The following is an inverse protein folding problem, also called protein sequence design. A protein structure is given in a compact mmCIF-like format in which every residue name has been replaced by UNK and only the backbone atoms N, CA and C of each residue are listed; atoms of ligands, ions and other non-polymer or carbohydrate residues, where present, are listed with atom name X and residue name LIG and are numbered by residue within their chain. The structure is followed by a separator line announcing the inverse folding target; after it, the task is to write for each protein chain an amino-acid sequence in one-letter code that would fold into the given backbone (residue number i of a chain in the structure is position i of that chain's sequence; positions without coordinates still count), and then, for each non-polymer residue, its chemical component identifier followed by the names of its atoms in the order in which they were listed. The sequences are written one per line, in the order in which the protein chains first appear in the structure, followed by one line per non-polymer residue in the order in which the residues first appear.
data_IF_098449812564
#
_entry.id   IF_098449812564
#
_cell.length_a   1.000
_cell.length_b   1.000
_cell.length_c   1.000
_cell.angle_alpha   90.00
_cell.angle_beta   90.00
_cell.angle_gamma   90.00
#
_symmetry.space_group_name_H-M   'P 1'
#
loop_
_entity.id
_entity.type
_entity.pdbx_description
1 polymer ?
#
# COMPACT_ATOMS: atom_id res chain seq x y z
N UNK A 1 -10.91 0.98 -20.23
CA UNK A 1 -10.47 -0.70 -19.90
C UNK A 1 -9.67 -0.56 -18.81
N UNK A 2 -9.26 -0.68 -17.78
CA UNK A 2 -7.56 -0.51 -17.24
C UNK A 2 -7.04 -1.49 -17.46
N UNK A 3 -5.47 -1.04 -17.14
CA UNK A 3 -4.22 -1.51 -17.94
C UNK A 3 -3.81 -2.63 -16.54
N UNK A 4 -4.60 -3.58 -16.92
CA UNK A 4 -4.76 -4.88 -15.78
C UNK A 4 -4.36 -6.00 -16.39
N UNK A 5 -3.41 -6.74 -15.80
CA UNK A 5 -2.79 -8.42 -16.34
C UNK A 5 -3.48 -8.76 -16.71
N UNK A 6 -4.03 -9.47 -18.15
CA UNK A 6 -5.13 -10.20 -18.90
C UNK A 6 -5.14 -11.53 -17.90
N UNK A 7 -4.21 -12.34 -17.67
CA UNK A 7 -4.22 -13.65 -17.26
C UNK A 7 -4.84 -13.59 -15.68
N UNK A 8 -4.97 -12.60 -14.82
CA UNK A 8 -5.55 -12.55 -13.34
C UNK A 8 -7.45 -12.08 -13.62
N UNK A 9 -8.20 -12.71 -12.86
CA UNK A 9 -9.51 -12.54 -13.12
C UNK A 9 -9.66 -11.82 -11.94
N UNK A 10 -9.79 -10.28 -12.37
CA UNK A 10 -9.68 -9.11 -11.40
C UNK A 10 -11.15 -9.07 -10.46
N UNK A 11 -10.83 -9.30 -9.39
CA UNK A 11 -12.40 -8.99 -8.55
C UNK A 11 -12.80 -7.15 -8.63
N UNK A 12 -13.99 -7.59 -9.40
CA UNK A 12 -14.52 -6.11 -10.12
C UNK A 12 -15.27 -4.97 -8.74
N UNK A 13 -15.60 -5.25 -7.56
CA UNK A 13 -15.62 -4.64 -6.56
C UNK A 13 -14.61 -4.15 -5.90
N UNK A 14 -13.46 -4.74 -5.67
CA UNK A 14 -12.23 -4.05 -4.95
C UNK A 14 -11.55 -2.95 -6.29
N UNK A 15 -11.31 -3.30 -7.29
CA UNK A 15 -11.19 -2.80 -8.18
C UNK A 15 -12.22 -1.53 -8.97
N UNK A 16 -13.00 -1.32 -8.75
CA UNK A 16 -14.35 -0.42 -8.79
C UNK A 16 -13.75 0.49 -7.21
N UNK A 17 -13.57 0.08 -6.22
CA UNK A 17 -13.48 0.86 -4.70
C UNK A 17 -12.45 1.94 -4.82
N UNK A 18 -11.30 1.10 -5.56
CA UNK A 18 -9.79 1.40 -5.25
C UNK A 18 -9.86 2.37 -6.68
N UNK A 19 -10.47 2.28 -7.35
CA UNK A 19 -10.15 3.29 -8.50
C UNK A 19 -11.27 4.53 -8.15
N UNK A 20 -11.95 4.43 -7.61
CA UNK A 20 -13.60 5.32 -7.05
C UNK A 20 -12.87 6.32 -6.00
N UNK A 21 -11.95 5.34 -5.05
CA UNK A 21 -10.85 6.11 -4.07
C UNK A 21 -9.84 7.27 -4.55
N UNK A 22 -9.79 6.53 -6.13
CA UNK A 22 -8.35 7.57 -6.70
C UNK A 22 -8.93 8.79 -7.57
N UNK A 23 -9.84 8.48 -7.55
CA UNK A 23 -10.54 9.70 -8.15
C UNK A 23 -11.30 10.48 -7.58
N UNK A 24 -11.91 10.15 -6.31
CA UNK A 24 -11.91 11.30 -5.15
C UNK A 24 -10.40 11.82 -4.40
N UNK A 25 -10.03 11.28 -4.57
CA UNK A 25 -8.07 12.14 -4.39
C UNK A 25 -8.01 13.09 -5.30
N UNK A 26 -8.17 13.02 -6.74
CA UNK A 26 -7.79 13.70 -7.97
C UNK A 26 -8.40 15.19 -7.40
N UNK A 27 -9.46 14.96 -7.40
CA UNK A 27 -10.67 15.68 -6.42
C UNK A 27 -10.24 16.89 -5.78
N UNK A 28 -8.87 16.62 -5.27
CA UNK A 28 -8.25 17.88 -4.06
C UNK A 28 -7.16 17.91 -4.66
N UNK A 29 -6.30 16.95 -5.47
CA UNK A 29 -4.90 16.93 -5.67
C UNK A 29 -4.63 16.82 -7.41
N UNK A 30 -4.17 17.91 -7.73
CA UNK A 30 -3.67 17.45 -9.29
C UNK A 30 -2.76 16.24 -9.84
N UNK A 31 -2.20 16.18 -8.93
CA UNK A 31 -1.20 15.51 -8.85
C UNK A 31 -0.82 13.60 -8.11
N UNK A 32 -1.15 13.00 -7.89
CA UNK A 32 -0.66 11.81 -7.30
C UNK A 32 0.50 11.12 -7.73
N UNK A 33 1.59 11.36 -6.49
CA UNK A 33 2.37 10.05 -6.65
C UNK A 33 2.24 8.44 -5.61
N UNK A 34 1.79 7.85 -6.70
CA UNK A 34 1.22 6.37 -5.76
C UNK A 34 2.60 5.75 -5.20
N UNK A 35 3.04 4.94 -4.66
CA UNK A 35 4.08 3.97 -4.06
C UNK A 35 3.05 2.45 -3.36
N UNK A 36 3.40 1.49 -3.58
CA UNK A 36 3.36 0.00 -2.94
C UNK A 36 3.97 -0.22 -1.70
N UNK A 37 3.68 -0.67 -0.54
CA UNK A 37 4.55 -1.55 0.20
C UNK A 37 3.27 -2.73 0.96
N UNK A 38 3.83 -3.50 1.02
CA UNK A 38 3.64 -5.11 1.20
C UNK A 38 3.85 -4.82 3.10
N UNK A 39 3.23 -5.05 3.96
CA UNK A 39 3.03 -5.40 5.61
C UNK A 39 2.71 -6.92 5.96
N UNK A 40 3.42 -7.90 6.73
CA UNK A 40 3.52 -8.88 7.38
C UNK A 40 4.33 -9.10 8.47
N UNK A 41 3.89 -10.65 8.95
CA UNK A 41 4.38 -10.89 10.01
C UNK A 41 5.95 -11.74 9.27
N UNK A 42 6.62 -12.15 10.42
CA UNK A 42 7.90 -13.06 10.16
C UNK A 42 7.34 -14.29 10.66
N UNK A 43 7.84 -15.29 9.88
CA UNK A 43 7.04 -16.91 10.50
C UNK A 43 7.57 -17.24 11.70
N UNK A 44 8.69 -16.99 12.09
CA UNK A 44 9.03 -16.94 13.38
C UNK A 44 8.82 -16.76 14.47
N UNK A 45 7.79 -15.67 14.68
CA UNK A 45 8.02 -14.50 15.57
C UNK A 45 6.31 -15.34 16.33
N UNK A 46 5.92 -14.39 17.55
CA UNK A 46 4.81 -14.81 18.24
C UNK A 46 3.66 -14.21 17.38
N UNK A 47 4.03 -12.87 16.98
CA UNK A 47 2.87 -12.22 15.82
C UNK A 47 2.32 -12.97 14.94
N UNK A 48 2.96 -13.85 14.57
CA UNK A 48 2.47 -14.40 13.16
C UNK A 48 1.73 -15.46 13.56
N UNK A 49 2.19 -16.07 14.72
CA UNK A 49 1.17 -17.58 14.91
C UNK A 49 -0.03 -17.18 15.78
N UNK A 50 0.07 -15.80 16.32
CA UNK A 50 -1.41 -15.23 16.62
C UNK A 50 -2.36 -14.27 16.13
N UNK A 51 -1.78 -14.05 14.97
CA UNK A 51 -2.21 -13.40 13.84
C UNK A 51 -3.65 -13.24 14.03
N UNK A 52 -4.20 -13.04 13.88
CA UNK A 52 -5.89 -12.75 13.49
C UNK A 52 -6.42 -11.04 12.71
N UNK A 53 -7.57 -11.05 11.93
CA UNK A 53 -7.68 -10.04 11.14
C UNK A 53 -8.06 -8.24 12.26
N UNK A 54 -8.59 -8.58 13.48
CA UNK A 54 -8.75 -7.52 14.48
C UNK A 54 -7.32 -7.10 14.76
N UNK A 55 -5.84 -7.99 15.11
CA UNK A 55 -4.51 -7.49 15.71
C UNK A 55 -3.96 -6.85 14.41
N UNK A 56 -4.02 -7.26 13.26
CA UNK A 56 -3.37 -6.76 12.02
C UNK A 56 -4.46 -5.56 11.72
N UNK A 57 -5.07 -5.24 11.85
CA UNK A 57 -5.67 -4.32 11.43
C UNK A 57 -5.34 -3.13 12.57
N UNK A 58 -5.60 -3.47 13.98
CA UNK A 58 -5.37 -2.35 15.17
C UNK A 58 -3.23 -2.14 14.44
N UNK A 59 -2.74 -2.77 13.85
CA UNK A 59 -1.40 -2.68 13.68
C UNK A 59 -1.36 -1.35 12.24
N UNK A 60 -2.35 -1.66 11.52
CA UNK A 60 -2.64 -0.40 10.34
C UNK A 60 -3.25 0.79 10.45
N UNK A 61 -4.41 0.70 12.07
CA UNK A 61 -5.27 1.75 12.58
C UNK A 61 -3.58 2.45 13.62
N UNK A 62 -2.55 1.83 13.84
CA UNK A 62 -1.13 2.64 14.48
C UNK A 62 -0.70 3.06 13.40
N UNK A 63 -0.40 2.25 12.54
CA UNK A 63 0.68 2.98 11.60
C UNK A 63 -0.20 4.01 10.72
N UNK A 64 -1.33 4.26 10.40
CA UNK A 64 -2.22 5.69 10.04
C UNK A 64 -2.23 6.64 10.55
N UNK A 65 -2.47 6.39 12.46
CA UNK A 65 -2.28 7.52 13.22
C UNK A 65 -0.98 8.07 12.91
N UNK A 66 0.33 7.58 12.87
CA UNK A 66 1.59 8.06 12.99
C UNK A 66 1.86 8.67 11.40
N UNK A 67 1.37 8.17 10.33
CA UNK A 67 1.08 8.67 9.03
C UNK A 67 0.25 9.75 7.92
N UNK A 68 -0.87 10.07 9.05
CA UNK A 68 -1.90 10.61 8.36
C UNK A 68 -1.17 11.83 7.33
N UNK A 69 -0.67 12.82 8.20
CA UNK A 69 -0.04 14.07 7.92
C UNK A 69 0.41 13.89 6.28
N UNK A 70 1.36 12.40 6.16
CA UNK A 70 2.37 11.92 5.68
C UNK A 70 1.78 12.11 4.02
N UNK A 71 0.67 11.35 4.09
CA UNK A 71 -0.55 10.90 2.96
C UNK A 71 -1.21 11.95 2.78
N UNK A 72 -1.27 11.97 1.23
CA UNK A 72 -2.52 12.48 0.37
C UNK A 72 -3.71 11.82 1.21
N UNK A 73 -3.94 10.40 0.46
CA UNK A 73 -5.01 9.42 1.02
C UNK A 73 -4.07 7.74 0.80
N UNK A 74 -4.77 6.91 0.87
CA UNK A 74 -4.37 5.42 0.95
C UNK A 74 -5.53 4.51 0.83
N UNK A 75 -5.13 3.49 0.12
CA UNK A 75 -6.14 2.29 0.21
C UNK A 75 -5.02 0.89 1.02
N UNK A 76 -5.85 0.17 1.39
CA UNK A 76 -5.13 -1.45 1.50
C UNK A 76 -6.03 -2.43 1.60
N UNK A 77 -5.89 -3.74 1.12
CA UNK A 77 -6.09 -5.06 1.65
C UNK A 77 -5.72 -5.68 2.48
N UNK A 78 -6.30 -7.06 3.07
CA UNK A 78 -5.71 -8.61 3.79
C UNK A 78 -6.07 -9.78 3.25
N UNK A 79 -4.92 -10.00 3.02
CA UNK A 79 -4.95 -11.43 2.28
C UNK A 79 -4.37 -12.82 3.24
N UNK A 80 -4.68 -13.53 3.04
CA UNK A 80 -3.80 -14.97 3.66
C UNK A 80 -3.61 -15.80 2.58
N UNK A 81 -2.50 -16.01 3.17
CA UNK A 81 -1.67 -17.19 2.04
C UNK A 81 -1.12 -18.53 3.30
N UNK A 82 -0.57 -19.64 3.17
CA UNK A 82 -0.37 -20.42 3.87
C UNK A 82 1.44 -20.49 4.77
N UNK A 83 1.35 -20.07 3.08
CA UNK A 83 3.00 -19.55 3.45
C UNK A 83 3.49 -18.28 3.91
N UNK A 84 2.57 -17.16 3.76
CA UNK A 84 2.77 -15.39 4.10
C UNK A 84 2.03 -15.42 5.25
N UNK A 85 1.47 -16.00 5.67
CA UNK A 85 0.04 -15.97 6.59
C UNK A 85 -0.95 -14.75 6.77
N UNK A 86 -1.39 -13.95 7.42
CA UNK A 86 -1.90 -12.31 7.30
C UNK A 86 -1.15 -11.62 6.70
N UNK A 87 -1.38 -11.09 5.67
CA UNK A 87 -0.87 -9.70 5.13
C UNK A 87 -0.89 -8.68 4.16
N UNK A 88 -0.60 -7.21 4.51
CA UNK A 88 -1.76 -6.36 3.98
C UNK A 88 -0.79 -5.77 2.52
N UNK A 89 -1.81 -5.38 1.21
CA UNK A 89 -1.30 -4.88 0.29
C UNK A 89 -1.79 -3.28 0.47
N UNK A 90 -0.36 -2.65 0.69
CA UNK A 90 -0.88 -1.21 1.27
C UNK A 90 -0.49 -0.29 -0.08
N UNK A 91 -1.51 0.36 -0.57
CA UNK A 91 -1.13 1.92 -1.72
C UNK A 91 -0.83 2.85 -1.37
N UNK A 92 0.32 3.86 -0.98
CA UNK A 92 0.22 5.38 -0.39
C UNK A 92 -0.24 6.48 -1.98
N UNK A 93 -0.51 7.20 -1.39
CA UNK A 93 -0.72 8.30 -2.37
C UNK A 93 0.03 9.80 -1.56
N UNK A 94 1.40 10.28 -2.57
CA UNK A 94 1.78 11.33 -1.93
C UNK A 94 1.14 12.59 -2.76
N UNK A 95 1.25 13.62 -2.42
CA UNK A 95 1.04 15.12 -3.52
C UNK A 95 2.25 15.37 -4.33
N UNK A 96 1.43 14.54 -5.59
CA UNK A 96 3.14 14.57 -6.46
C UNK A 96 3.40 15.86 -7.06
N UNK A 97 2.82 17.09 -6.85
CA UNK A 97 3.08 18.38 -7.03
C UNK A 97 4.17 19.00 -5.88
N UNK A 98 4.37 18.12 -4.70
CA UNK A 98 5.16 18.28 -4.04
C UNK A 98 6.46 17.10 -3.84
N UNK A 99 6.19 16.29 -4.60
CA UNK A 99 7.04 14.64 -4.15
C UNK A 99 7.15 14.23 -5.54
N UNK A 100 8.37 13.81 -5.74
CA UNK A 100 8.95 13.13 -7.22
C UNK A 100 9.58 12.03 -6.78
N UNK A 101 9.91 11.48 -5.68
CA UNK A 101 10.36 10.10 -5.44
C UNK A 101 9.42 9.71 -4.01
N UNK A 102 8.97 8.99 -4.02
CA UNK A 102 8.31 7.92 -2.67
C UNK A 102 9.31 7.27 -1.74
N UNK A 103 10.39 7.40 -2.11
CA UNK A 103 11.25 6.11 -1.02
C UNK A 103 11.55 6.34 0.03
N UNK A 104 11.65 7.80 0.60
CA UNK A 104 11.78 8.24 1.90
C UNK A 104 10.64 8.34 2.30
N UNK A 105 9.40 8.48 2.68
CA UNK A 105 8.26 8.13 2.81
C UNK A 105 7.87 7.00 2.92
N UNK A 106 8.01 6.04 1.92
CA UNK A 106 7.69 4.67 1.62
C UNK A 106 8.19 3.52 2.94
N UNK A 107 10.11 4.53 2.56
CA UNK A 107 10.48 3.79 3.86
C UNK A 107 10.44 4.06 5.31
N UNK A 108 10.01 5.52 5.89
CA UNK A 108 9.62 5.98 7.31
C UNK A 108 8.02 4.80 7.72
N UNK A 109 7.20 4.76 6.53
CA UNK A 109 6.06 3.57 6.87
C UNK A 109 6.50 2.76 6.98
N UNK A 110 7.64 1.73 6.36
CA UNK A 110 8.20 0.52 6.68
C UNK A 110 8.62 0.23 8.20
N UNK A 111 9.52 1.41 8.34
CA UNK A 111 10.41 1.52 10.00
C UNK A 111 8.93 1.93 10.94
N UNK A 112 8.26 2.57 10.77
CA UNK A 112 7.02 2.67 11.34
C UNK A 112 6.20 1.58 11.95
N UNK A 113 5.85 0.49 10.56
CA UNK A 113 5.48 -0.65 10.91
C UNK A 113 6.18 -1.82 11.54
N UNK A 114 7.31 -1.58 11.40
CA UNK A 114 8.32 -2.44 12.12
C UNK A 114 8.80 -2.39 13.90
N UNK A 115 8.41 -1.42 13.94
CA UNK A 115 8.35 -0.27 15.07
C UNK A 115 7.14 -0.86 15.92
N UNK A 116 6.03 -0.64 15.08
CA UNK A 116 5.12 -1.11 16.29
C UNK A 116 4.88 -2.53 16.40
N UNK A 117 5.21 -3.28 15.66
CA UNK A 117 5.26 -4.73 15.79
C UNK A 117 6.56 -5.09 16.55
N UNK A 118 7.26 -4.60 17.29
CA UNK A 118 8.17 -4.99 17.68
C UNK A 118 9.30 -5.50 17.47
N UNK A 119 9.86 -5.36 16.16
CA UNK A 119 10.21 -6.02 15.36
C UNK A 119 10.24 -7.34 14.71
N UNK A 120 8.64 -7.72 14.87
CA UNK A 120 8.14 -9.19 14.44
C UNK A 120 7.49 -8.89 13.20
N UNK A 121 7.17 -7.50 12.10
CA UNK A 121 6.69 -7.22 11.45
C UNK A 121 7.97 -6.91 10.05
N UNK A 122 8.17 -7.86 9.00
CA UNK A 122 8.53 -7.44 7.86
C UNK A 122 7.81 -6.56 7.30
N UNK A 123 8.49 -5.83 6.10
CA UNK A 123 7.84 -4.89 4.83
C UNK A 123 8.99 -5.16 3.78
N UNK A 124 7.73 -5.13 2.45
CA UNK A 124 8.50 -5.58 1.21
C UNK A 124 8.06 -3.80 0.37
N UNK A 125 9.14 -3.22 0.11
CA UNK A 125 9.29 -1.71 -0.90
C UNK A 125 8.74 -2.48 -2.45
N UNK A 126 7.67 -2.38 -2.82
CA UNK A 126 7.41 -2.98 -4.33
C UNK A 126 7.80 -1.79 -5.30
N UNK A 127 9.00 -2.07 -5.90
CA UNK A 127 9.72 -1.06 -7.00
C UNK A 127 9.19 -1.49 -8.24
N UNK A 128 8.91 -1.37 -9.18
CA UNK A 128 8.53 -1.41 -10.39
C UNK A 128 9.44 -2.22 -11.19
N UNK A 129 9.45 -3.21 -11.64
CA UNK A 129 10.08 -4.34 -12.33
C UNK A 129 10.07 -4.14 -13.88
N UNK A 130 11.58 -4.11 -14.94
CA UNK A 130 10.91 -4.33 -16.39
C UNK A 130 9.49 -5.08 -16.77
N UNK A 131 9.89 -5.92 -15.91
CA UNK A 131 8.78 -7.23 -16.10
C UNK A 131 7.42 -6.57 -16.33
N UNK A 132 7.19 -5.65 -15.96
CA UNK A 132 5.64 -4.85 -15.74
C UNK A 132 5.11 -3.81 -16.32
N UNK A 133 4.40 -4.32 -16.85
CA UNK A 133 3.92 -3.24 -18.39
C UNK A 133 3.42 -1.68 -17.87
N UNK A 134 3.04 -1.87 -16.23
CA UNK A 134 2.93 -0.58 -15.84
C UNK A 134 3.78 -1.02 -14.37
N UNK A 135 3.87 0.98 -14.35
CA UNK A 135 4.91 1.09 -13.21
C UNK A 135 4.26 2.03 -12.19
N UNK A 136 3.94 1.49 -10.94
CA UNK A 136 3.51 2.55 -10.03
C UNK A 136 3.90 3.69 -9.28
N UNK A 137 5.27 3.89 -9.45
CA UNK A 137 6.10 4.89 -9.14
C UNK A 137 6.56 6.08 -9.82
N UNK A 138 5.72 6.40 -10.59
CA UNK A 138 5.50 8.06 -11.25
C UNK A 138 4.40 8.75 -10.59
N UNK A 139 4.76 10.12 -11.27
CA UNK A 139 3.34 10.98 -10.72
C UNK A 139 2.83 10.67 -12.19
N UNK A 140 1.08 11.04 -11.38
CA UNK A 140 -0.28 10.57 -12.01
C UNK A 140 -0.40 11.60 -12.26
N UNK A 141 -0.58 12.77 -12.94
CA UNK A 141 -1.76 13.82 -13.42
C UNK A 141 -3.52 13.42 -13.61
N UNK A 142 -4.15 14.11 -12.71
CA UNK A 142 -5.44 14.32 -13.04
C UNK A 142 -6.27 13.81 -14.37
N UNK A 143 -5.73 14.64 -15.17
CA UNK A 143 -5.83 14.17 -17.12
C UNK A 143 -5.40 13.36 -17.44
N UNK A 144 -4.08 11.90 -16.86
CA UNK A 144 -3.58 11.03 -17.55
C UNK A 144 -4.57 10.21 -18.26
N UNK A 145 -4.54 9.58 -19.41
CA UNK A 145 -5.59 8.37 -19.28
C UNK A 145 -4.74 7.03 -19.21
#
# INVERSE_FOLDING_TARGET
MYNANPNYEMNFAILKDVNEHMEGLFQRFSKLLPFRIDFAYRKDTPSFGHSCKHSMCMEIYRLLSETQTMLAGYYWVMEYTQNKGLHIHFIGYLDGQRHKKSYRISRQLGDIWRRSTEGDGYFHLCRAKDKYPVRIDHVIHYSDK
#
